data_IF_329841417027
#
_entry.id   IF_329841417027
#
_cell.length_a   1.000
_cell.length_b   1.000
_cell.length_c   1.000
_cell.angle_alpha   90.00
_cell.angle_beta   90.00
_cell.angle_gamma   90.00
#
_symmetry.space_group_name_H-M   'P 1'
#
loop_
_entity.id
_entity.type
_entity.pdbx_description
1 polymer ?
#
# COMPACT_ATOMS: atom_id res chain seq x y z
N UNK A 1 -3.07 23.64 51.28
CA UNK A 1 -3.35 22.62 50.31
C UNK A 1 -3.42 23.31 48.81
N UNK A 2 -1.93 23.56 48.18
CA UNK A 2 -2.20 23.99 46.76
C UNK A 2 -2.99 22.95 45.77
N UNK A 3 -3.89 23.89 44.88
CA UNK A 3 -4.71 22.55 44.15
C UNK A 3 -4.10 23.19 43.11
N UNK A 4 -2.98 22.12 42.51
CA UNK A 4 -2.85 21.84 40.80
C UNK A 4 -3.44 21.82 40.32
N UNK A 5 -3.47 23.52 39.48
CA UNK A 5 -4.53 23.25 38.19
C UNK A 5 -4.39 22.31 37.07
N UNK A 6 -4.70 21.30 36.85
CA UNK A 6 -4.28 21.06 35.67
C UNK A 6 -4.71 21.37 34.45
N UNK A 7 -4.47 22.62 34.19
CA UNK A 7 -5.09 23.27 32.78
C UNK A 7 -4.48 22.49 31.47
N UNK A 8 -4.77 21.31 31.21
CA UNK A 8 -4.82 20.30 29.97
C UNK A 8 -5.63 21.12 29.05
N UNK A 9 -5.01 22.53 28.55
CA UNK A 9 -5.68 23.35 27.10
C UNK A 9 -5.94 22.08 26.59
N UNK A 10 -7.07 21.65 25.79
CA UNK A 10 -7.59 21.68 24.57
C UNK A 10 -7.15 22.64 23.52
N UNK A 11 -5.92 22.75 22.98
CA UNK A 11 -5.58 22.99 21.68
C UNK A 11 -6.26 22.45 20.59
N UNK A 12 -7.43 23.42 20.39
CA UNK A 12 -7.94 23.12 18.91
C UNK A 12 -7.17 23.55 18.31
N UNK A 13 -6.47 23.16 17.08
CA UNK A 13 -5.50 23.18 15.81
C UNK A 13 -6.21 24.20 15.19
N UNK A 14 -5.76 25.15 14.64
CA UNK A 14 -6.57 26.07 13.35
C UNK A 14 -6.37 24.90 12.27
N UNK A 15 -7.09 25.57 11.03
CA UNK A 15 -7.01 24.68 10.01
C UNK A 15 -5.74 24.31 9.00
N UNK A 16 -4.82 25.75 9.18
CA UNK A 16 -3.66 25.66 8.65
C UNK A 16 -2.71 25.27 9.23
N UNK A 17 -3.14 24.43 10.95
CA UNK A 17 -2.09 24.35 11.47
C UNK A 17 -2.11 22.70 11.46
N UNK A 18 -3.62 22.29 11.14
CA UNK A 18 -3.45 20.48 10.21
C UNK A 18 -2.98 20.64 9.69
N UNK A 19 -3.12 21.68 8.39
CA UNK A 19 -2.65 21.09 7.04
C UNK A 19 -1.09 21.13 6.90
N UNK A 20 -0.33 22.17 8.15
CA UNK A 20 1.14 21.93 7.95
C UNK A 20 1.20 20.64 8.44
N UNK A 21 0.52 20.11 9.77
CA UNK A 21 0.65 18.93 10.57
C UNK A 21 0.95 17.94 9.35
N UNK A 22 0.09 17.60 8.79
CA UNK A 22 -0.48 16.80 7.63
C UNK A 22 0.69 16.80 6.87
N UNK A 23 1.35 17.81 5.99
CA UNK A 23 2.32 18.40 5.23
C UNK A 23 3.39 17.74 5.57
N UNK A 24 4.27 17.89 7.27
CA UNK A 24 4.78 17.43 7.49
C UNK A 24 4.85 15.80 7.95
N UNK A 25 4.00 15.42 7.93
CA UNK A 25 3.92 14.18 8.65
C UNK A 25 4.11 13.28 6.99
N UNK A 26 3.22 13.66 5.58
CA UNK A 26 3.56 13.31 4.13
C UNK A 26 4.49 13.31 3.84
N UNK A 27 5.53 14.63 4.22
CA UNK A 27 6.96 14.81 3.39
C UNK A 27 8.44 13.13 3.41
N UNK A 28 7.93 12.67 4.68
CA UNK A 28 9.21 11.58 4.59
C UNK A 28 8.48 10.28 3.53
N UNK A 29 6.90 10.39 3.41
CA UNK A 29 6.27 9.32 2.82
C UNK A 29 6.57 9.58 1.29
N UNK A 30 6.38 10.99 0.76
CA UNK A 30 6.58 11.52 -0.12
C UNK A 30 8.21 11.07 -0.71
N UNK A 31 8.49 11.71 0.03
CA UNK A 31 10.17 11.44 -0.16
C UNK A 31 10.59 9.43 -0.41
N UNK A 32 10.04 8.57 0.78
CA UNK A 32 10.32 7.26 -0.01
C UNK A 32 9.83 6.39 -0.87
N UNK A 33 8.70 7.57 -1.28
CA UNK A 33 7.92 7.06 -2.48
C UNK A 33 8.69 7.56 -3.74
N UNK A 34 9.55 8.17 -3.77
CA UNK A 34 10.11 8.90 -5.01
C UNK A 34 11.55 9.05 -5.16
N UNK A 35 12.03 9.05 -3.66
CA UNK A 35 13.62 8.80 -3.91
C UNK A 35 13.77 7.61 -3.41
N UNK A 36 13.53 6.47 -3.14
CA UNK A 36 13.15 5.10 -3.14
C UNK A 36 12.05 3.78 -3.93
N UNK A 37 11.10 3.95 -3.78
CA UNK A 37 10.31 3.10 -4.31
C UNK A 37 10.39 3.37 -5.69
N UNK A 38 9.98 4.45 -6.36
CA UNK A 38 9.80 4.54 -7.88
C UNK A 38 11.04 4.08 -9.07
N UNK A 39 12.43 4.55 -8.27
CA UNK A 39 13.38 4.39 -8.89
C UNK A 39 13.97 2.76 -8.59
N UNK A 40 13.53 2.57 -8.24
CA UNK A 40 13.46 0.67 -7.69
C UNK A 40 12.94 -0.30 -8.90
N UNK A 41 11.58 0.66 -9.41
CA UNK A 41 10.87 -0.18 -10.13
C UNK A 41 11.53 -0.39 -11.77
N UNK A 42 11.13 -0.86 -12.73
CA UNK A 42 11.40 -0.96 -14.21
C UNK A 42 10.50 -1.44 -15.04
N UNK A 43 10.39 -0.94 -16.37
CA UNK A 43 9.86 -1.23 -17.32
C UNK A 43 7.77 -0.87 -17.04
N UNK A 44 6.83 -1.37 -17.22
CA UNK A 44 5.23 -1.00 -16.81
C UNK A 44 4.97 -0.37 -15.76
N UNK A 45 5.99 -1.03 -14.93
CA UNK A 45 5.43 -0.36 -13.43
C UNK A 45 6.20 0.98 -12.82
N UNK A 46 7.30 0.75 -13.44
CA UNK A 46 7.63 2.50 -13.38
C UNK A 46 7.24 3.95 -14.22
N UNK A 47 6.47 2.79 -15.15
CA UNK A 47 5.81 3.74 -16.31
C UNK A 47 4.82 4.58 -15.57
N UNK A 48 3.84 3.36 -15.17
CA UNK A 48 2.45 3.38 -14.93
C UNK A 48 2.72 4.31 -13.68
N UNK A 49 3.55 3.87 -12.58
CA UNK A 49 4.16 4.56 -11.24
C UNK A 49 3.98 6.15 -11.34
N UNK A 50 5.41 6.69 -12.18
CA UNK A 50 5.51 7.78 -12.45
C UNK A 50 4.07 8.17 -13.03
N UNK A 51 3.50 8.16 -13.71
CA UNK A 51 1.98 8.57 -14.51
C UNK A 51 1.23 8.93 -12.90
N UNK A 52 0.80 7.99 -11.96
CA UNK A 52 0.01 8.21 -11.01
C UNK A 52 0.34 8.95 -9.93
N UNK A 53 1.60 8.81 -9.91
CA UNK A 53 2.20 9.97 -9.07
C UNK A 53 2.35 11.45 -9.38
N UNK A 54 2.45 11.70 -10.41
CA UNK A 54 2.17 12.91 -11.20
C UNK A 54 0.58 13.65 -11.36
N UNK A 55 -0.57 12.67 -11.57
CA UNK A 55 -1.76 12.49 -11.22
C UNK A 55 -2.29 12.90 -10.21
N UNK A 56 -2.03 12.10 -8.86
CA UNK A 56 -2.95 11.88 -7.45
C UNK A 56 -1.61 12.41 -6.53
N UNK A 57 0.00 12.44 -6.84
CA UNK A 57 0.34 12.52 -6.31
C UNK A 57 1.20 11.39 -5.40
N UNK A 58 2.34 11.12 -4.90
CA UNK A 58 3.25 9.96 -4.36
C UNK A 58 2.64 9.27 -3.39
N UNK A 59 2.33 9.88 -2.27
CA UNK A 59 1.52 9.68 -0.61
C UNK A 59 0.36 8.51 -1.52
N UNK A 60 -0.49 8.98 -2.62
CA UNK A 60 -1.53 7.97 -3.08
C UNK A 60 -0.94 6.50 -3.36
N UNK A 61 0.15 6.73 -3.82
CA UNK A 61 1.22 5.24 -3.91
C UNK A 61 1.22 4.11 -2.66
N UNK A 62 1.63 5.09 -1.92
CA UNK A 62 1.80 4.42 -0.78
C UNK A 62 0.36 4.11 -0.15
N UNK A 63 -0.27 4.99 -0.33
CA UNK A 63 -1.38 4.77 0.67
C UNK A 63 -2.42 3.43 -0.43
N UNK A 64 -2.39 3.88 -1.39
CA UNK A 64 -2.50 2.08 -2.14
C UNK A 64 -2.19 1.20 -1.87
N UNK A 65 -0.72 1.06 -1.54
CA UNK A 65 -0.24 -0.62 -0.60
C UNK A 65 -0.50 -0.71 0.36
N UNK A 66 -0.83 0.65 1.27
CA UNK A 66 -1.53 0.17 2.86
C UNK A 66 -2.57 -0.67 2.34
N UNK A 67 -3.81 0.32 2.17
CA UNK A 67 -4.93 0.08 1.93
C UNK A 67 -4.89 -1.47 1.23
N UNK A 68 -4.26 -2.12 0.47
CA UNK A 68 -4.46 -3.49 -0.10
C UNK A 68 -3.75 -4.43 1.35
N UNK A 69 -2.17 -4.33 1.17
CA UNK A 69 -2.07 -5.18 2.54
C UNK A 69 -2.95 -4.98 3.98
N UNK A 70 -3.45 -3.83 4.30
CA UNK A 70 -4.58 -4.03 5.15
C UNK A 70 -5.76 -4.83 4.88
N UNK A 71 -6.46 -4.58 4.04
CA UNK A 71 -7.32 -5.96 3.41
C UNK A 71 -7.10 -7.39 3.34
N UNK A 72 -6.07 -7.02 3.49
CA UNK A 72 -5.48 -8.44 3.03
C UNK A 72 -5.48 -9.33 4.36
N UNK A 73 -4.16 -8.43 5.25
CA UNK A 73 -3.98 -9.08 6.33
C UNK A 73 -5.53 -9.13 7.27
N UNK A 74 -6.89 -7.88 6.99
CA UNK A 74 -8.05 -8.41 7.79
C UNK A 74 -8.64 -9.44 7.27
N UNK A 75 -8.37 -10.39 6.10
CA UNK A 75 -8.60 -11.54 5.36
C UNK A 75 -8.39 -12.83 6.77
N UNK A 76 -6.80 -12.42 6.74
CA UNK A 76 -5.75 -13.70 7.33
C UNK A 76 -5.83 -13.59 8.89
N UNK A 77 -6.52 -12.46 8.97
CA UNK A 77 -6.83 -12.52 10.79
C UNK A 77 -7.65 -13.19 10.79
N UNK A 78 -8.69 -13.45 10.11
CA UNK A 78 -10.10 -14.55 10.37
C UNK A 78 -9.27 -16.00 10.11
N UNK A 79 -8.54 -16.04 8.94
CA UNK A 79 -8.08 -17.11 8.52
C UNK A 79 -6.70 -17.32 8.31
N UNK A 80 -6.36 -17.44 8.91
CA UNK A 80 -4.46 -17.74 9.40
C UNK A 80 -3.92 -18.57 8.98
N UNK A 81 -4.59 -19.48 8.88
CA UNK A 81 -4.07 -20.78 8.29
C UNK A 81 -3.74 -20.88 6.13
N UNK A 82 -4.20 -19.76 6.14
CA UNK A 82 -4.70 -19.29 4.44
C UNK A 82 -3.39 -19.10 3.78
N UNK A 83 -3.22 -19.20 2.54
CA UNK A 83 -2.56 -18.26 1.70
C UNK A 83 -2.73 -17.76 0.90
N UNK A 84 -2.57 -16.28 0.40
CA UNK A 84 -2.34 -15.30 -0.55
C UNK A 84 -2.11 -15.99 -1.53
N UNK A 85 -2.95 -15.83 -2.89
CA UNK A 85 -2.17 -15.97 -4.11
C UNK A 85 -2.94 -14.51 -4.65
N UNK A 86 -2.21 -13.74 -5.72
CA UNK A 86 -2.67 -12.72 -6.25
C UNK A 86 -2.35 -12.45 -7.59
N UNK A 87 -3.36 -13.00 -8.38
CA UNK A 87 -3.07 -13.22 -10.09
C UNK A 87 -2.75 -12.16 -10.71
N UNK A 88 -2.39 -12.26 -11.83
CA UNK A 88 -2.42 -10.86 -12.70
C UNK A 88 -3.54 -10.29 -14.22
N UNK A 89 -4.29 -11.20 -13.73
CA UNK A 89 -5.91 -10.77 -13.55
C UNK A 89 -6.69 -9.66 -12.47
N UNK A 90 -5.69 -8.81 -11.61
CA UNK A 90 -6.14 -7.83 -10.64
C UNK A 90 -7.07 -8.90 -9.39
N UNK A 91 -7.31 -10.34 -9.62
CA UNK A 91 -7.60 -11.02 -8.33
C UNK A 91 -6.72 -11.51 -7.40
N UNK A 92 -7.50 -11.44 -6.33
CA UNK A 92 -6.94 -12.24 -4.93
C UNK A 92 -7.75 -13.58 -4.62
N UNK A 93 -7.19 -14.92 -5.12
CA UNK A 93 -7.30 -15.96 -4.42
C UNK A 93 -7.17 -16.31 -2.68
N UNK A 94 -7.73 -16.35 -1.59
CA UNK A 94 -7.45 -17.03 -0.42
C UNK A 94 -7.49 -18.28 -0.98
N UNK A 95 -6.12 -19.20 -0.71
CA UNK A 95 -6.06 -21.11 -1.38
C UNK A 95 -7.09 -21.86 -0.16
N UNK A 96 -7.28 -22.45 -0.49
CA UNK A 96 -7.80 -23.76 0.22
C UNK A 96 -9.36 -23.36 0.80
N UNK A 97 -10.01 -22.11 0.92
CA UNK A 97 -11.16 -21.69 1.19
C UNK A 97 -12.05 -21.40 -0.16
N UNK A 98 -11.72 -21.32 -1.61
CA UNK A 98 -12.54 -20.84 -2.78
C UNK A 98 -12.97 -19.25 -2.58
N UNK A 99 -12.17 -18.53 -1.48
CA UNK A 99 -12.68 -17.23 -1.38
C UNK A 99 -11.68 -16.60 -2.36
N UNK A 100 -12.72 -15.90 -3.07
CA UNK A 100 -11.84 -14.97 -3.75
C UNK A 100 -12.27 -13.14 -3.81
N UNK A 101 -11.05 -12.36 -3.80
CA UNK A 101 -11.06 -11.03 -3.31
C UNK A 101 -11.02 -10.50 -4.87
N UNK A 102 -12.39 -10.00 -4.95
CA UNK A 102 -12.55 -9.61 -6.81
C UNK A 102 -11.97 -8.12 -6.87
N UNK A 103 -11.69 -7.60 -8.23
CA UNK A 103 -10.90 -6.34 -8.14
C UNK A 103 -12.01 -5.12 -8.04
N UNK A 104 -12.76 -5.06 -8.01
CA UNK A 104 -13.67 -3.98 -7.24
C UNK A 104 -13.40 -4.23 -5.63
N UNK A 105 -13.03 -5.35 -4.75
CA UNK A 105 -13.06 -5.16 -3.48
C UNK A 105 -11.63 -4.24 -3.44
N UNK A 106 -11.01 -4.59 -4.12
CA UNK A 106 -9.21 -3.75 -4.17
C UNK A 106 -9.65 -2.56 -4.51
N UNK A 107 -10.09 -2.27 -5.63
CA UNK A 107 -10.20 -0.60 -6.38
C UNK A 107 -11.38 -0.20 -4.90
N UNK A 108 -11.92 -0.41 -4.02
CA UNK A 108 -13.07 0.34 -3.04
C UNK A 108 -12.38 0.60 -1.93
N UNK A 109 -11.05 -0.58 -1.88
CA UNK A 109 -9.90 0.06 -0.32
C UNK A 109 -9.14 0.52 -0.48
N UNK A 110 -8.61 0.69 -2.20
CA UNK A 110 -7.36 1.81 -2.59
C UNK A 110 -8.17 2.97 -2.16
N UNK A 111 -9.48 3.44 -3.31
CA UNK A 111 -10.37 4.74 -3.12
C UNK A 111 -10.10 5.09 -1.26
N UNK A 112 -10.98 3.86 -0.32
CA UNK A 112 -10.73 4.92 0.77
C UNK A 112 -9.68 5.10 1.63
N UNK A 113 -8.31 4.87 1.37
CA UNK A 113 -7.34 4.89 1.55
C UNK A 113 -6.71 6.37 0.85
N UNK A 114 -6.51 6.01 -0.38
CA UNK A 114 -6.47 7.58 -0.94
C UNK A 114 -7.85 9.02 -1.25
N UNK A 115 -8.53 8.45 -0.63
CA UNK A 115 -9.87 9.23 -0.83
C UNK A 115 -10.23 10.21 -2.22
N UNK A 116 -9.65 8.73 -3.03
CA UNK A 116 -9.90 9.33 -4.55
C UNK A 116 -11.29 8.51 -5.29
N UNK A 117 -12.71 9.56 -4.57
CA UNK A 117 -14.26 9.22 -4.79
C UNK A 117 -14.29 10.15 -6.27
N UNK A 118 -15.05 9.81 -7.07
CA UNK A 118 -15.79 11.09 -7.94
C UNK A 118 -17.27 11.26 -7.11
N UNK A 119 -17.29 12.43 -6.94
CA UNK A 119 -17.97 13.63 -5.51
C UNK A 119 -19.20 13.36 -6.44
N UNK A 120 -19.92 12.78 -7.90
CA UNK A 120 -21.16 13.10 -8.51
C UNK A 120 -21.97 12.00 -8.46
N UNK A 121 -20.70 10.83 -8.37
CA UNK A 121 -21.74 9.32 -8.69
C UNK A 121 -21.50 8.74 -7.04
N UNK A 122 -20.36 9.23 -6.04
CA UNK A 122 -20.06 8.30 -5.21
C UNK A 122 -19.10 7.23 -5.43
N UNK A 123 -18.51 6.55 -6.76
CA UNK A 123 -17.84 6.11 -7.11
C UNK A 123 -16.64 5.85 -6.68
N UNK A 124 -15.51 5.21 -6.44
CA UNK A 124 -14.43 5.28 -6.89
C UNK A 124 -13.91 5.99 -8.01
N UNK A 125 -13.04 7.26 -8.30
CA UNK A 125 -12.86 7.60 -9.74
C UNK A 125 -12.15 6.60 -10.77
N UNK A 126 -12.12 6.59 -11.81
CA UNK A 126 -12.36 4.99 -12.89
C UNK A 126 -10.32 5.15 -12.60
N UNK A 127 -9.52 5.92 -12.32
CA UNK A 127 -8.33 5.64 -12.10
C UNK A 127 -7.75 4.88 -11.27
N UNK A 128 -8.52 4.49 -9.94
CA UNK A 128 -8.20 3.13 -8.86
C UNK A 128 -7.54 2.20 -9.35
N UNK A 129 -8.68 1.94 -10.33
CA UNK A 129 -8.04 0.10 -10.91
C UNK A 129 -6.82 0.14 -11.55
N UNK A 130 -5.80 1.49 -12.07
CA UNK A 130 -4.38 1.23 -12.51
C UNK A 130 -3.78 1.29 -10.97
N UNK A 131 -4.04 1.86 -10.05
CA UNK A 131 -3.22 1.89 -8.97
C UNK A 131 -3.31 0.59 -8.43
N UNK A 132 -4.65 -0.35 -8.21
CA UNK A 132 -4.92 -1.75 -7.85
C UNK A 132 -3.37 -2.06 -8.77
N UNK A 133 -4.13 -1.96 -10.43
CA UNK A 133 -3.30 -2.94 -10.97
C UNK A 133 -1.14 -2.76 -10.88
N UNK A 134 -1.16 -1.30 -10.87
CA UNK A 134 0.56 -0.44 -10.30
C UNK A 134 0.80 -1.44 -9.16
N UNK A 135 0.24 -1.42 -8.19
CA UNK A 135 1.02 -2.40 -6.80
C UNK A 135 0.88 -3.66 -7.31
N UNK A 136 -0.15 -4.49 -7.98
CA UNK A 136 0.11 -5.68 -8.35
C UNK A 136 2.17 -5.73 -9.20
N UNK A 137 2.04 -5.33 -10.81
CA UNK A 137 3.06 -5.02 -10.90
C UNK A 137 4.34 -4.75 -10.39
N UNK A 138 4.13 -3.71 -9.66
CA UNK A 138 5.45 -2.94 -8.80
C UNK A 138 5.94 -4.36 -7.78
N UNK A 139 5.19 -5.30 -7.29
CA UNK A 139 5.58 -5.98 -6.39
C UNK A 139 6.50 -7.11 -6.98
N UNK A 140 6.48 -7.04 -8.40
CA UNK A 140 7.97 -7.65 -8.90
C UNK A 140 8.89 -7.03 -8.59
N UNK A 141 9.14 -6.11 -8.59
CA UNK A 141 10.48 -5.67 -8.58
C UNK A 141 10.68 -5.08 -6.77
N UNK A 142 9.59 -4.89 -6.41
CA UNK A 142 9.94 -4.39 -4.41
C UNK A 142 8.67 -5.86 -3.64
N UNK A 143 9.54 -7.06 -3.07
CA UNK A 143 8.49 -8.01 -2.75
C UNK A 143 8.44 -7.78 -1.51
N UNK A 144 8.50 -6.61 -1.43
CA UNK A 144 7.94 -6.26 0.62
C UNK A 144 7.43 -4.71 0.40
N UNK A 145 6.76 -4.45 -0.82
CA UNK A 145 5.74 -3.15 -1.31
C UNK A 145 4.69 -3.41 0.00
N UNK A 146 4.39 -4.12 0.09
CA UNK A 146 3.07 -4.76 1.29
C UNK A 146 3.28 -4.69 2.17
N UNK A 147 3.02 -3.75 3.93
CA UNK A 147 3.50 -3.52 4.96
C UNK A 147 3.58 -5.23 5.70
N UNK A 148 2.58 -6.03 5.25
CA UNK A 148 2.50 -7.38 6.10
C UNK A 148 2.58 -8.49 5.32
N UNK A 149 3.40 -8.28 4.24
CA UNK A 149 3.46 -9.09 3.34
C UNK A 149 4.70 -9.63 2.49
N UNK A 150 5.50 -10.60 1.96
CA UNK A 150 6.51 -10.75 1.26
C UNK A 150 5.99 -11.42 0.08
N UNK A 151 6.08 -10.31 -1.03
CA UNK A 151 5.57 -11.30 -2.42
C UNK A 151 7.00 -12.52 -3.13
N UNK A 152 6.52 -13.28 -3.02
CA UNK A 152 6.81 -14.17 -3.95
C UNK A 152 6.41 -14.70 -5.55
N UNK A 153 6.85 -14.07 -6.54
CA UNK A 153 6.60 -14.69 -7.85
C UNK A 153 6.58 -16.05 -7.93
N UNK A 154 5.73 -16.79 -8.40
CA UNK A 154 5.54 -18.21 -9.08
C UNK A 154 5.18 -17.80 -10.75
N UNK A 155 6.01 -18.51 -11.67
CA UNK A 155 5.86 -18.36 -12.78
C UNK A 155 5.57 -19.75 -13.38
N UNK A 156 4.11 -20.09 -12.94
CA UNK A 156 3.40 -21.08 -13.14
C UNK A 156 2.77 -21.40 -15.00
N UNK A 157 3.40 -22.71 -16.17
CA UNK A 157 3.71 -22.54 -17.22
C UNK A 157 2.24 -21.71 -18.11
N UNK A 158 0.84 -21.50 -17.11
CA UNK A 158 -0.19 -21.01 -17.46
C UNK A 158 -0.65 -19.65 -16.28
N UNK A 159 -0.14 -19.35 -15.55
CA UNK A 159 -0.55 -18.43 -14.59
C UNK A 159 0.55 -17.67 -14.05
N UNK A 160 0.77 -16.13 -14.13
CA UNK A 160 1.31 -15.39 -13.57
C UNK A 160 0.49 -14.77 -12.69
N UNK A 161 1.30 -15.34 -11.16
CA UNK A 161 0.89 -14.74 -9.75
C UNK A 161 1.74 -14.58 -8.93
N UNK A 162 1.45 -13.95 -7.69
CA UNK A 162 2.29 -13.91 -6.49
C UNK A 162 1.76 -14.33 -5.52
N UNK A 163 2.41 -15.50 -4.43
CA UNK A 163 2.65 -15.82 -3.63
C UNK A 163 2.64 -15.00 -2.45
N UNK A 164 1.70 -14.67 -1.85
CA UNK A 164 1.73 -13.60 -0.34
C UNK A 164 2.18 -14.12 1.08
N UNK A 165 3.25 -14.27 1.60
CA UNK A 165 3.97 -14.64 2.47
C UNK A 165 3.78 -13.57 3.56
N UNK A 166 2.92 -13.76 4.99
CA UNK A 166 2.62 -12.87 6.04
C UNK A 166 3.37 -13.13 6.96
N UNK A 167 4.35 -11.47 6.97
CA UNK A 167 5.10 -10.99 7.87
C UNK A 167 5.30 -10.91 9.10
N UNK A 168 5.71 -11.70 10.22
CA UNK A 168 5.65 -11.85 11.73
C UNK A 168 5.78 -10.28 12.19
N UNK A 169 5.30 -9.32 12.99
CA UNK A 169 5.29 -8.37 13.66
C UNK A 169 6.67 -8.32 13.92
N UNK A 170 7.37 -8.83 14.64
CA UNK A 170 8.97 -8.93 15.14
C UNK A 170 9.64 -8.72 13.72
N UNK A 171 9.63 -8.61 12.19
CA UNK A 171 10.34 -8.68 11.59
C UNK A 171 9.73 -7.69 10.45
N UNK A 172 8.81 -7.27 10.75
CA UNK A 172 8.16 -6.05 10.18
C UNK A 172 8.80 -4.94 10.58
N UNK A 173 9.18 -4.06 8.71
CA UNK A 173 9.62 -3.10 8.88
C UNK A 173 8.99 -1.72 8.33
N UNK A 174 8.64 -1.10 9.54
CA UNK A 174 7.66 -0.08 9.50
C UNK A 174 7.86 1.01 8.90
N UNK A 175 9.22 1.33 8.60
CA UNK A 175 9.95 2.40 8.14
C UNK A 175 9.98 2.32 6.43
N UNK A 176 9.29 3.24 5.42
CA UNK A 176 9.21 2.99 3.87
C UNK A 176 9.97 2.88 3.47
N UNK A 177 11.27 3.53 3.77
CA UNK A 177 12.63 4.15 3.00
C UNK A 177 13.12 2.64 3.37
N UNK A 178 12.94 2.19 4.97
CA UNK A 178 14.08 1.07 4.78
C UNK A 178 13.40 -0.23 4.28
N UNK A 179 12.00 -0.15 4.10
CA UNK A 179 11.54 -0.87 3.83
C UNK A 179 11.56 -1.70 2.16
N UNK A 180 11.35 -0.20 1.76
CA UNK A 180 11.93 -0.37 0.25
C UNK A 180 13.56 -0.10 -0.51
N UNK A 181 14.35 -0.19 0.58
CA UNK A 181 15.77 -0.40 0.29
C UNK A 181 15.89 -1.59 -0.71
N UNK A 182 16.47 -1.22 -1.90
CA UNK A 182 17.57 -2.47 -2.69
C UNK A 182 18.06 -3.02 -1.34
N UNK A 183 18.03 -4.43 -1.46
CA UNK A 183 18.80 -5.01 -0.60
C UNK A 183 20.17 -4.67 -1.21
N UNK A 184 21.57 -4.74 -0.51
CA UNK A 184 22.75 -4.36 -0.85
C UNK A 184 22.92 -5.73 -1.56
N UNK A 185 23.00 -5.39 -3.26
CA UNK A 185 23.39 -6.78 -3.88
C UNK A 185 24.75 -7.09 -3.31
N UNK A 186 24.54 -8.56 -2.64
CA UNK A 186 26.02 -9.03 -2.62
C UNK A 186 26.75 -8.76 -3.93
N UNK A 187 27.87 -7.68 -3.71
CA UNK A 187 28.98 -8.02 -4.66
C UNK A 187 29.58 -8.92 -5.01
N UNK A 188 29.24 -9.85 -6.21
CA UNK A 188 29.78 -10.87 -6.38
C UNK A 188 31.18 -10.34 -7.33
#
# INVERSE_FOLDING_TARGET
MENDKDDDDDKLYSVEEILELQEKDEEPIRLAVEEVLLPSLEGEALELGRKLADTYGAYNLYAATQGISSLLHRYLIRHPEHQIEWYANDSVSVADVGVVIGQEDLVLEVARFTDLWDDESGAPIKDVFKMVRWVWMAMKSQPRLLPYFIAKAESDFFLYKFSLTKVDAKDRIDDPRQRWRRSPSKQS
#
